data_IF_598166139008
#
_entry.id   IF_598166139008
#
_cell.length_a   1.000
_cell.length_b   1.000
_cell.length_c   1.000
_cell.angle_alpha   90.00
_cell.angle_beta   90.00
_cell.angle_gamma   90.00
#
_symmetry.space_group_name_H-M   'P 1'
#
loop_
_entity.id
_entity.type
_entity.pdbx_description
1 polymer ?
#
# COMPACT_ATOMS: atom_id res chain seq x y z
N UNK A 1 -8.03 33.16 21.19
CA UNK A 1 -9.77 32.77 21.63
C UNK A 1 -9.98 33.26 19.69
N UNK A 2 -9.23 32.72 19.03
CA UNK A 2 -9.44 33.50 17.55
C UNK A 2 -9.44 32.13 16.78
N UNK A 3 -9.21 31.11 17.09
CA UNK A 3 -8.99 29.94 16.01
C UNK A 3 -10.75 29.32 15.84
N UNK A 4 -11.55 29.46 16.41
CA UNK A 4 -12.70 28.94 16.25
C UNK A 4 -13.86 28.93 15.21
N UNK A 5 -13.44 30.39 14.68
CA UNK A 5 -14.05 30.80 13.39
C UNK A 5 -14.15 30.33 12.28
N UNK A 6 -13.14 29.89 11.90
CA UNK A 6 -12.44 28.72 10.77
C UNK A 6 -13.05 27.55 10.57
N UNK A 7 -13.02 27.32 11.26
CA UNK A 7 -13.80 25.71 11.68
C UNK A 7 -15.24 25.92 11.14
N UNK A 8 -16.26 26.28 11.99
CA UNK A 8 -17.36 26.93 11.74
C UNK A 8 -18.09 26.94 10.66
N UNK A 9 -17.10 27.22 9.30
CA UNK A 9 -17.83 27.75 7.65
C UNK A 9 -17.16 26.89 6.97
N UNK A 10 -16.45 25.66 7.58
CA UNK A 10 -16.78 24.07 6.35
C UNK A 10 -17.76 23.51 6.92
N UNK A 11 -19.19 24.22 7.65
CA UNK A 11 -20.61 23.77 7.83
C UNK A 11 -21.18 23.42 6.24
N UNK A 12 -20.66 22.17 6.24
CA UNK A 12 -22.64 21.50 6.10
C UNK A 12 -22.55 21.85 4.24
N UNK A 13 -22.12 21.47 3.53
CA UNK A 13 -22.59 21.51 2.26
C UNK A 13 -23.08 20.23 1.88
N UNK A 14 -23.89 19.62 1.32
CA UNK A 14 -24.36 18.38 1.23
C UNK A 14 -23.72 16.95 1.05
N UNK A 15 -23.24 16.51 2.18
CA UNK A 15 -22.25 15.28 2.65
C UNK A 15 -22.29 14.30 1.42
N UNK A 16 -22.85 14.61 0.69
CA UNK A 16 -23.15 13.44 -0.57
C UNK A 16 -21.97 14.07 -1.73
N UNK A 17 -21.39 15.16 -1.65
CA UNK A 17 -20.56 16.31 -2.73
C UNK A 17 -19.35 16.18 -2.43
N UNK A 18 -19.29 15.76 -0.76
CA UNK A 18 -17.53 15.75 -0.20
C UNK A 18 -16.78 15.00 -0.76
N UNK A 19 -15.38 15.58 -1.00
CA UNK A 19 -14.18 14.60 -1.88
C UNK A 19 -13.59 14.14 -0.45
N UNK A 20 -12.79 12.65 -1.16
CA UNK A 20 -12.19 12.08 0.27
C UNK A 20 -10.95 13.07 0.28
N UNK A 21 -10.17 12.80 1.37
CA UNK A 21 -9.46 13.11 2.02
C UNK A 21 -8.04 12.28 2.01
N UNK A 22 -7.41 12.52 1.06
CA UNK A 22 -5.74 11.82 1.14
C UNK A 22 -4.82 12.24 1.98
N UNK A 23 -4.11 11.63 2.92
CA UNK A 23 -2.96 12.50 4.17
C UNK A 23 -2.26 11.03 3.51
N UNK A 24 -0.78 11.40 2.97
CA UNK A 24 0.22 10.42 2.28
C UNK A 24 1.28 11.14 2.70
N UNK A 25 2.45 10.71 3.11
CA UNK A 25 4.00 11.38 3.57
C UNK A 25 4.76 9.46 3.64
N UNK A 26 6.03 10.10 3.54
CA UNK A 26 7.10 8.94 4.46
C UNK A 26 7.20 8.75 5.52
N UNK A 27 7.19 7.24 5.61
CA UNK A 27 7.53 6.23 6.98
C UNK A 27 8.12 7.67 8.35
N UNK A 28 7.47 7.31 9.15
CA UNK A 28 7.28 8.23 10.64
C UNK A 28 7.46 9.67 10.45
N UNK A 29 6.36 10.32 9.08
CA UNK A 29 6.34 11.41 9.42
C UNK A 29 5.35 12.06 10.54
N UNK A 30 4.16 11.31 10.87
CA UNK A 30 2.85 11.61 11.69
C UNK A 30 1.83 11.59 10.74
N UNK A 31 1.84 10.90 9.99
CA UNK A 31 0.36 10.70 8.56
C UNK A 31 -0.69 10.15 9.52
N UNK A 32 -0.32 9.00 10.35
CA UNK A 32 -1.87 8.23 10.93
C UNK A 32 -2.34 8.92 12.30
N UNK A 33 -1.59 9.62 13.26
CA UNK A 33 -1.82 10.67 13.71
C UNK A 33 -2.41 11.97 13.46
N UNK A 34 -2.11 12.29 12.24
CA UNK A 34 -2.71 13.50 11.64
C UNK A 34 -4.43 13.08 10.91
N UNK A 35 -4.09 11.67 10.50
CA UNK A 35 -5.40 11.06 9.92
C UNK A 35 -6.28 10.61 10.89
N UNK A 36 -6.17 10.08 11.95
CA UNK A 36 -6.80 9.69 13.33
C UNK A 36 -7.38 11.25 14.03
N UNK A 37 -6.50 12.11 14.39
CA UNK A 37 -7.43 13.51 14.65
C UNK A 37 -7.80 13.99 14.15
N UNK A 38 -7.45 14.16 12.36
CA UNK A 38 -8.71 14.95 11.65
C UNK A 38 -10.11 13.85 11.33
N UNK A 39 -9.94 12.40 11.86
CA UNK A 39 -11.14 11.37 11.44
C UNK A 39 -11.82 11.60 12.61
N UNK A 40 -11.49 11.78 14.01
CA UNK A 40 -12.89 12.52 15.11
C UNK A 40 -13.14 13.27 15.02
N UNK A 41 -12.82 14.60 14.50
CA UNK A 41 -13.54 15.81 14.38
C UNK A 41 -14.03 15.78 13.10
N UNK A 42 -14.03 15.22 12.26
CA UNK A 42 -14.99 14.88 10.87
C UNK A 42 -15.98 13.80 11.02
N UNK A 43 -16.15 13.21 12.12
CA UNK A 43 -17.04 12.09 12.11
C UNK A 43 -16.17 10.93 10.99
N UNK A 44 -15.27 10.85 10.40
CA UNK A 44 -14.59 9.70 9.28
C UNK A 44 -14.40 8.42 9.34
N UNK A 45 -14.06 7.78 8.71
CA UNK A 45 -13.46 6.64 8.75
C UNK A 45 -12.05 6.53 7.97
N UNK A 46 -10.94 5.80 8.03
CA UNK A 46 -9.80 5.68 7.39
C UNK A 46 -9.73 4.70 6.85
N UNK A 47 -9.28 4.36 5.70
CA UNK A 47 -8.90 3.66 4.47
C UNK A 47 -7.48 3.97 4.74
N UNK A 48 -6.63 2.39 5.14
CA UNK A 48 -5.21 2.56 5.17
C UNK A 48 -5.13 2.09 3.52
N UNK A 49 -3.65 2.92 2.89
CA UNK A 49 -3.05 2.75 2.17
C UNK A 49 -1.33 2.22 2.41
N UNK A 50 -1.48 1.29 2.74
CA UNK A 50 -0.22 0.66 3.62
C UNK A 50 0.28 -0.81 2.84
N UNK A 51 0.85 -1.05 2.15
CA UNK A 51 0.55 -2.48 1.86
C UNK A 51 1.74 -3.46 2.58
N UNK A 52 1.85 -3.65 3.78
CA UNK A 52 2.38 -4.36 4.64
C UNK A 52 1.30 -4.33 5.85
N UNK A 53 0.06 -3.27 6.44
CA UNK A 53 -0.43 -3.73 7.38
C UNK A 53 -1.88 -4.03 7.04
N UNK A 54 -1.81 -5.04 5.64
CA UNK A 54 -2.82 -5.37 5.21
C UNK A 54 -2.86 -6.71 5.93
N UNK A 55 -1.72 -7.23 6.35
CA UNK A 55 -1.27 -9.00 6.77
C UNK A 55 -1.91 -9.23 7.72
N UNK A 56 -2.49 -10.00 8.94
CA UNK A 56 -2.69 -10.37 9.95
C UNK A 56 -2.03 -10.72 10.87
N UNK A 57 -1.78 -10.42 11.93
CA UNK A 57 -0.40 -11.02 12.68
C UNK A 57 1.00 -10.70 12.46
N UNK A 58 1.24 -9.40 11.37
CA UNK A 58 2.32 -9.01 11.04
C UNK A 58 2.04 -7.37 11.78
N UNK A 59 2.57 -7.36 13.02
CA UNK A 59 2.21 -6.27 13.63
C UNK A 59 3.17 -4.92 13.87
N UNK A 60 3.91 -5.95 14.66
CA UNK A 60 5.72 -5.02 14.97
C UNK A 60 6.11 -4.53 14.19
N UNK A 61 6.40 -5.55 13.53
CA UNK A 61 7.38 -5.20 11.86
C UNK A 61 7.06 -4.37 10.99
N UNK A 62 5.61 -4.38 10.76
CA UNK A 62 4.92 -3.47 10.07
C UNK A 62 4.14 -2.08 10.84
N UNK A 63 4.09 -2.38 11.56
CA UNK A 63 4.01 -0.69 12.61
C UNK A 63 2.02 -0.80 12.90
N UNK A 64 1.78 -1.23 12.94
CA UNK A 64 0.28 -1.26 12.91
C UNK A 64 -0.56 -0.57 14.15
N UNK A 65 0.36 -0.18 15.05
CA UNK A 65 0.23 0.70 16.22
C UNK A 65 -1.01 0.63 16.10
N UNK A 66 -2.03 -0.30 16.19
CA UNK A 66 -4.06 0.37 16.36
C UNK A 66 -3.81 1.13 17.45
N UNK A 67 -3.20 0.67 18.63
CA UNK A 67 -3.73 1.78 20.03
C UNK A 67 -3.50 3.25 18.99
N UNK A 68 -2.76 4.03 18.05
CA UNK A 68 -2.78 4.98 17.78
C UNK A 68 -4.50 5.13 17.06
N UNK A 69 -5.33 4.08 17.04
CA UNK A 69 -6.45 4.47 16.27
C UNK A 69 -7.50 4.81 17.31
N UNK A 70 -7.27 5.48 18.26
CA UNK A 70 -8.12 5.97 19.82
C UNK A 70 -7.95 6.85 20.25
N UNK A 71 -8.93 7.83 19.92
CA UNK A 71 -9.04 9.41 20.49
C UNK A 71 -9.77 9.58 21.45
N UNK A 72 -9.85 10.34 22.70
CA UNK A 72 -10.30 10.27 24.04
C UNK A 72 -11.16 8.98 24.44
N UNK A 73 -10.85 8.18 24.20
CA UNK A 73 -11.92 6.87 24.53
C UNK A 73 -12.30 6.21 23.47
N UNK A 74 -12.38 7.19 22.20
CA UNK A 74 -13.22 6.81 21.41
C UNK A 74 -12.11 5.92 19.85
N UNK A 75 -12.74 4.49 19.92
CA UNK A 75 -11.97 3.74 18.79
C UNK A 75 -12.71 5.14 16.84
N UNK A 76 -11.17 5.38 16.44
CA UNK A 76 -11.65 5.30 14.83
C UNK A 76 -11.82 4.28 13.90
N UNK A 77 -12.99 4.47 13.26
CA UNK A 77 -13.12 3.03 12.64
C UNK A 77 -11.72 3.16 11.35
N UNK A 78 -11.21 2.41 11.08
CA UNK A 78 -10.14 1.87 9.92
C UNK A 78 -10.95 0.75 9.34
N UNK A 79 -10.05 0.76 8.03
CA UNK A 79 -10.41 -0.38 6.79
C UNK A 79 -8.78 -0.69 6.32
N UNK A 80 -8.91 -1.72 5.40
CA UNK A 80 -7.90 -2.19 4.79
C UNK A 80 -6.67 -2.68 5.88
N UNK A 81 -6.75 -2.95 7.34
CA UNK A 81 -5.93 -3.28 7.61
C UNK A 81 -6.52 -4.89 8.31
N UNK A 82 -5.18 -5.74 8.45
CA UNK A 82 -5.70 -7.12 9.19
C UNK A 82 -6.48 -7.83 8.49
N UNK A 83 -6.53 -7.99 6.56
CA UNK A 83 -7.56 -8.23 6.01
C UNK A 83 -7.25 -9.19 5.04
N UNK A 84 -6.04 -10.12 5.32
CA UNK A 84 -5.43 -10.94 4.33
C UNK A 84 -3.98 -11.91 5.62
N UNK A 85 -4.75 -13.09 5.27
CA UNK A 85 -3.54 -14.07 5.86
C UNK A 85 -2.00 -13.61 5.37
N UNK A 86 -1.14 -13.67 5.94
CA UNK A 86 0.50 -14.08 6.11
C UNK A 86 0.67 -15.35 4.94
N UNK A 87 1.78 -14.97 3.93
CA UNK A 87 1.66 -16.39 3.00
C UNK A 87 1.36 -16.22 2.19
N UNK A 88 -0.07 -14.76 2.12
CA UNK A 88 -0.70 -14.50 0.76
C UNK A 88 0.01 -13.26 -0.18
N UNK A 89 0.08 -13.31 -1.19
CA UNK A 89 0.48 -12.24 -2.25
C UNK A 89 -0.59 -11.44 -2.26
N UNK A 90 -0.67 -10.70 -1.61
CA UNK A 90 -1.69 -9.45 -1.64
C UNK A 90 -0.85 -8.41 -2.94
N UNK A 91 -1.49 -7.81 -3.72
CA UNK A 91 -1.37 -7.08 -4.85
C UNK A 91 -1.87 -5.80 -5.21
N UNK A 92 -1.65 -4.68 -6.22
CA UNK A 92 -2.34 -3.76 -6.47
C UNK A 92 -3.66 -3.99 -7.40
N UNK A 93 -3.75 -4.79 -7.73
CA UNK A 93 -5.28 -5.30 -8.27
C UNK A 93 -6.40 -5.40 -6.95
N UNK A 94 -5.61 -6.50 -5.91
CA UNK A 94 -6.88 -6.84 -4.94
C UNK A 94 -6.94 -5.59 -4.11
N UNK A 95 -6.09 -4.86 -3.95
CA UNK A 95 -5.78 -3.65 -3.25
C UNK A 95 -7.26 -2.85 -3.91
N UNK A 96 -7.18 -2.28 -5.22
CA UNK A 96 -7.87 -1.05 -5.69
C UNK A 96 -9.34 -1.74 -5.70
N UNK A 97 -9.50 -3.00 -5.47
CA UNK A 97 -11.09 -3.78 -5.67
C UNK A 97 -11.39 -3.36 -3.86
N UNK A 98 -10.33 -3.85 -2.96
CA UNK A 98 -11.08 -3.70 -1.59
C UNK A 98 -11.08 -2.56 -1.06
N UNK A 99 -10.46 -1.73 -1.68
CA UNK A 99 -10.53 -0.12 -1.87
C UNK A 99 -11.62 0.54 -2.21
N UNK A 100 -12.43 0.11 -3.38
CA UNK A 100 -13.50 0.46 -4.08
C UNK A 100 -14.75 -0.22 -3.30
N UNK A 101 -14.84 -1.25 -2.75
CA UNK A 101 -15.84 -1.86 -1.52
C UNK A 101 -15.65 -1.19 -0.75
N UNK A 102 -14.77 -0.89 0.17
CA UNK A 102 -14.78 -0.17 1.19
C UNK A 102 -15.51 1.65 1.14
N UNK A 103 -14.46 2.18 0.18
CA UNK A 103 -15.25 3.68 -0.16
C UNK A 103 -16.43 3.92 -0.78
N UNK A 104 -17.12 2.64 -1.79
CA UNK A 104 -18.70 2.90 -1.89
C UNK A 104 -19.25 2.52 -0.24
N UNK A 105 -18.97 1.77 0.19
CA UNK A 105 -19.63 1.66 1.40
C UNK A 105 -19.94 2.44 2.76
N UNK A 106 -18.78 2.75 2.65
CA UNK A 106 -18.39 4.50 3.27
C UNK A 106 -19.50 5.39 2.93
N UNK A 107 -19.30 5.58 1.46
CA UNK A 107 -19.96 6.67 0.77
C UNK A 107 -21.39 6.44 0.74
N UNK A 108 -22.24 5.55 0.41
CA UNK A 108 -23.05 4.93 1.05
C UNK A 108 -24.26 5.19 2.37
N UNK A 109 -23.18 5.35 3.37
CA UNK A 109 -23.75 5.59 4.53
C UNK A 109 -23.34 7.27 4.99
N UNK A 110 -23.06 8.09 3.93
CA UNK A 110 -23.07 9.38 4.27
C UNK A 110 -21.56 10.17 5.03
N UNK A 111 -20.66 9.25 5.37
CA UNK A 111 -20.19 8.88 6.34
C UNK A 111 -18.41 9.60 5.49
N UNK A 112 -17.66 10.66 5.90
CA UNK A 112 -16.44 11.01 5.34
C UNK A 112 -15.14 10.21 5.23
N UNK A 113 -14.90 9.57 4.24
CA UNK A 113 -13.61 8.86 3.75
C UNK A 113 -12.23 9.63 3.75
N UNK A 114 -11.44 9.02 4.54
CA UNK A 114 -10.05 9.27 4.69
C UNK A 114 -9.42 8.67 4.35
N UNK A 115 -8.40 8.70 3.09
CA UNK A 115 -7.25 7.87 2.91
C UNK A 115 -5.90 8.33 3.41
N UNK A 116 -5.22 7.17 4.05
CA UNK A 116 -3.90 6.75 4.68
C UNK A 116 -2.94 6.32 4.54
N UNK A 117 -1.75 6.74 3.83
CA UNK A 117 -0.95 5.58 3.83
C UNK A 117 0.12 6.24 3.31
N UNK A 118 1.42 5.55 2.71
CA UNK A 118 2.58 5.57 2.52
C UNK A 118 2.98 4.67 1.07
N UNK A 119 1.93 3.98 0.35
CA UNK A 119 2.15 3.17 -0.50
C UNK A 119 1.52 4.12 -1.63
N UNK A 120 2.85 4.86 -2.20
CA UNK A 120 2.41 5.67 -2.85
C UNK A 120 1.48 4.99 -4.70
N UNK A 121 1.97 3.50 -4.54
CA UNK A 121 1.26 2.97 -5.96
C UNK A 121 0.07 2.58 -5.45
N UNK A 122 -0.58 2.30 -4.46
CA UNK A 122 -1.87 2.48 -4.20
C UNK A 122 -2.52 3.45 -4.20
N UNK A 123 -2.20 4.62 -3.64
CA UNK A 123 -2.87 5.37 -3.43
C UNK A 123 -3.03 6.37 -4.95
N UNK A 124 -1.96 6.01 -6.18
CA UNK A 124 -1.71 6.64 -7.13
C UNK A 124 -2.76 5.54 -8.30
N UNK A 125 -3.02 4.46 -7.84
CA UNK A 125 -3.97 3.39 -8.45
C UNK A 125 -5.11 3.83 -8.24
N UNK A 126 -5.65 4.25 -7.21
CA UNK A 126 -7.07 4.65 -6.78
C UNK A 126 -7.80 6.09 -6.99
N UNK A 127 -6.69 6.88 -6.88
CA UNK A 127 -7.05 8.53 -7.42
C UNK A 127 -7.02 8.76 -8.43
N UNK A 128 -6.17 8.22 -9.90
CA UNK A 128 -5.92 8.02 -11.20
C UNK A 128 -7.11 7.15 -11.89
N UNK A 129 -7.47 6.00 -10.77
CA UNK A 129 -8.34 5.08 -11.49
C UNK A 129 -7.58 4.22 -12.49
N UNK A 130 -6.69 3.64 -12.01
CA UNK A 130 -5.79 2.94 -12.77
C UNK A 130 -6.78 1.34 -13.18
N UNK A 131 -6.75 1.22 -14.49
CA UNK A 131 -7.18 -0.22 -14.98
C UNK A 131 -6.46 -0.97 -15.39
N UNK A 132 -6.94 -2.01 -13.93
CA UNK A 132 -6.14 -2.73 -13.89
C UNK A 132 -6.80 -4.59 -14.01
N UNK A 133 -5.84 -5.52 -14.75
CA UNK A 133 -6.54 -6.92 -14.57
C UNK A 133 -6.14 -7.83 -13.70
N UNK A 134 -6.41 -8.68 -12.90
CA UNK A 134 -5.58 -9.97 -12.66
C UNK A 134 -5.56 -10.81 -13.52
N UNK A 135 -3.88 -10.28 -13.59
CA UNK A 135 -3.55 -10.98 -14.53
C UNK A 135 -2.62 -12.09 -13.66
N UNK A 136 -2.63 -13.48 -13.96
CA UNK A 136 -1.37 -14.53 -13.34
C UNK A 136 -0.42 -14.35 -14.05
N UNK A 137 0.64 -14.85 -13.02
CA UNK A 137 1.86 -15.47 -12.92
C UNK A 137 2.16 -16.27 -14.40
N UNK A 138 3.26 -16.19 -15.29
CA UNK A 138 3.37 -17.27 -16.31
C UNK A 138 4.35 -17.69 -16.33
N UNK A 139 4.61 -18.54 -15.55
CA UNK A 139 6.39 -19.24 -15.26
C UNK A 139 6.94 -19.91 -16.84
N UNK A 140 5.99 -20.33 -17.61
CA UNK A 140 6.82 -20.38 -18.93
C UNK A 140 7.24 -19.43 -19.94
N UNK A 141 6.39 -18.66 -19.54
CA UNK A 141 7.08 -17.17 -20.43
C UNK A 141 7.55 -16.14 -19.41
N UNK A 142 7.98 -16.63 -17.98
CA UNK A 142 9.22 -15.72 -17.33
C UNK A 142 10.51 -16.53 -18.10
N UNK A 143 10.37 -18.12 -17.63
CA UNK A 143 11.59 -18.80 -18.03
C UNK A 143 12.26 -17.99 -19.62
N UNK A 144 11.01 -18.28 -20.48
CA UNK A 144 11.29 -18.09 -21.76
C UNK A 144 11.72 -16.65 -22.17
N UNK A 145 12.02 -15.19 -20.88
CA UNK A 145 12.44 -14.44 -21.18
C UNK A 145 13.63 -14.16 -20.08
N UNK A 146 13.88 -14.94 -19.50
CA UNK A 146 15.06 -14.95 -18.16
C UNK A 146 16.18 -14.39 -18.82
N UNK A 147 16.74 -14.55 -20.03
CA UNK A 147 18.37 -14.60 -20.02
C UNK A 147 18.13 -13.75 -21.41
N UNK A 148 16.99 -12.33 -21.35
CA UNK A 148 17.06 -11.44 -22.55
C UNK A 148 17.51 -10.64 -21.83
N UNK A 149 17.91 -9.41 -22.94
CA UNK A 149 18.71 -8.00 -21.86
C UNK A 149 17.56 -7.06 -21.85
N UNK A 150 17.72 -6.12 -21.02
CA UNK A 150 16.54 -5.33 -20.96
C UNK A 150 16.19 -4.49 -22.36
N UNK A 151 17.00 -4.58 -22.91
CA UNK A 151 16.93 -3.76 -24.41
C UNK A 151 15.79 -4.55 -25.14
N UNK A 152 15.82 -5.69 -25.66
CA UNK A 152 15.58 -6.75 -26.10
C UNK A 152 13.86 -7.11 -25.59
N UNK A 153 14.25 -7.23 -23.94
CA UNK A 153 12.95 -6.74 -23.37
C UNK A 153 11.85 -5.60 -23.88
N UNK A 154 12.20 -4.35 -23.82
CA UNK A 154 11.85 -3.00 -24.02
C UNK A 154 11.32 -3.14 -25.12
N UNK A 155 11.68 -3.88 -26.36
CA UNK A 155 11.60 -3.78 -27.68
C UNK A 155 10.17 -4.86 -27.97
N UNK A 156 10.33 -6.16 -27.27
CA UNK A 156 9.24 -7.13 -27.10
C UNK A 156 7.81 -6.38 -26.72
N UNK A 157 8.12 -5.73 -24.77
CA UNK A 157 6.97 -4.69 -24.84
C UNK A 157 6.48 -3.63 -25.64
N UNK A 158 7.51 -3.21 -25.90
CA UNK A 158 6.78 -1.98 -27.45
C UNK A 158 6.03 -2.24 -28.64
N UNK A 159 6.42 -4.12 -28.63
CA UNK A 159 5.37 -4.73 -29.54
C UNK A 159 4.13 -4.88 -29.77
N UNK A 160 4.01 -5.97 -28.03
CA UNK A 160 2.83 -5.82 -28.00
C UNK A 160 2.15 -4.64 -27.12
N UNK A 161 2.78 -3.77 -26.50
CA UNK A 161 1.60 -2.75 -26.27
C UNK A 161 1.22 -1.84 -27.60
N UNK A 162 1.68 -2.08 -28.65
CA UNK A 162 1.21 -1.75 -30.01
C UNK A 162 0.04 -2.45 -30.35
N UNK A 163 0.15 -3.62 -30.49
CA UNK A 163 -1.11 -4.77 -30.77
C UNK A 163 -2.13 -4.77 -29.94
N UNK A 164 -1.97 -3.86 -28.97
CA UNK A 164 -3.24 -3.78 -27.72
C UNK A 164 -3.67 -2.60 -27.83
N UNK A 165 -2.69 -1.73 -28.36
CA UNK A 165 -3.30 -0.39 -28.87
C UNK A 165 -3.30 0.68 -26.96
N UNK A 166 -2.04 0.20 -26.66
CA UNK A 166 -1.56 0.70 -25.02
C UNK A 166 -0.60 1.25 -25.14
N UNK A 167 -1.15 2.71 -24.26
CA UNK A 167 0.66 3.70 -24.06
C UNK A 167 1.79 2.74 -23.38
N UNK A 168 2.78 3.23 -23.39
CA UNK A 168 4.07 3.14 -22.42
C UNK A 168 3.63 4.06 -21.47
N UNK A 169 2.94 3.82 -19.96
CA UNK A 169 2.57 4.81 -19.36
C UNK A 169 3.65 5.63 -18.18
N UNK A 170 5.01 4.44 -18.04
CA UNK A 170 5.80 5.27 -17.57
C UNK A 170 7.44 4.61 -18.18
N UNK A 171 8.52 5.47 -17.69
CA UNK A 171 10.01 4.50 -17.84
C UNK A 171 10.16 3.52 -16.86
N UNK A 172 8.91 3.16 -15.72
CA UNK A 172 9.17 2.02 -14.80
C UNK A 172 8.97 1.35 -15.27
N UNK A 173 8.23 0.75 -16.35
CA UNK A 173 7.85 -0.37 -16.85
C UNK A 173 9.09 -1.06 -17.13
N UNK A 174 10.38 -0.46 -17.44
CA UNK A 174 11.38 -0.86 -18.35
C UNK A 174 12.91 -0.33 -17.49
N UNK A 175 12.31 -0.63 -15.83
CA UNK A 175 13.31 0.25 -14.85
C UNK A 175 14.72 -1.50 -14.21
N UNK A 176 13.67 -1.78 -15.07
CA UNK A 176 14.49 -3.40 -14.46
C UNK A 176 13.74 -4.70 -15.52
N UNK A 177 14.96 -5.94 -15.22
CA UNK A 177 14.56 -7.23 -16.46
C UNK A 177 13.25 -7.61 -15.77
N UNK A 178 12.96 -7.51 -14.33
CA UNK A 178 11.99 -7.95 -13.39
C UNK A 178 10.52 -7.59 -13.74
N UNK A 179 10.64 -6.07 -13.83
CA UNK A 179 9.31 -5.13 -14.01
C UNK A 179 9.12 -5.11 -16.19
N UNK A 180 10.09 -5.08 -16.74
CA UNK A 180 9.97 -5.54 -17.86
C UNK A 180 9.07 -7.08 -18.39
N UNK A 181 9.43 -7.95 -17.64
CA UNK A 181 9.03 -9.29 -17.64
C UNK A 181 7.68 -9.54 -17.32
N UNK A 182 7.48 -8.54 -16.51
CA UNK A 182 6.09 -8.38 -15.53
C UNK A 182 4.80 -7.19 -16.58
N UNK A 183 5.33 -6.43 -16.72
CA UNK A 183 5.01 -6.08 -17.92
C UNK A 183 4.72 -6.89 -19.75
N UNK A 184 5.41 -7.46 -19.86
CA UNK A 184 5.15 -8.51 -21.16
C UNK A 184 3.91 -9.44 -20.60
N UNK A 185 3.86 -9.77 -19.72
CA UNK A 185 2.96 -10.89 -18.59
C UNK A 185 1.69 -9.99 -19.04
N UNK A 186 1.74 -9.02 -18.28
CA UNK A 186 0.36 -8.32 -18.12
C UNK A 186 -0.22 -7.94 -20.15
N UNK A 187 0.77 -7.52 -20.93
CA UNK A 187 0.49 -7.07 -22.25
C UNK A 187 0.00 -8.95 -23.24
N UNK A 188 0.45 -9.34 -22.77
CA UNK A 188 0.24 -11.04 -23.27
C UNK A 188 -0.69 -11.56 -23.17
N UNK A 189 -1.53 -11.46 -21.71
CA UNK A 189 -2.35 -11.67 -21.35
C UNK A 189 -3.53 -11.06 -21.84
N UNK A 190 -3.27 -10.11 -21.73
CA UNK A 190 -4.58 -8.91 -22.22
C UNK A 190 -4.53 -8.96 -23.59
N UNK A 191 -4.12 -9.19 -24.59
CA UNK A 191 -3.96 -9.89 -26.04
C UNK A 191 -5.52 -10.93 -26.13
N UNK A 192 -5.04 -12.23 -25.40
CA UNK A 192 -5.79 -13.09 -25.45
C UNK A 192 -6.87 -12.95 -24.49
N UNK A 193 -7.07 -12.13 -23.39
CA UNK A 193 -8.37 -11.77 -22.44
C UNK A 193 -8.57 -10.75 -22.42
N UNK A 194 -9.37 -10.36 -23.65
CA UNK A 194 -10.43 -8.02 -23.65
C UNK A 194 -10.48 -8.06 -22.33
N UNK A 195 -10.04 -6.97 -21.51
CA UNK A 195 -10.91 -6.96 -20.32
C UNK A 195 -11.79 -6.58 -20.36
N UNK A 196 -13.16 -7.74 -19.77
CA UNK A 196 -14.62 -6.40 -19.22
C UNK A 196 -13.78 -5.74 -18.39
N UNK A 197 -13.39 -4.37 -18.18
CA UNK A 197 -13.59 -3.17 -17.75
C UNK A 197 -14.13 -2.81 -16.90
N UNK A 198 -13.59 -3.26 -15.19
CA UNK A 198 -14.72 -2.81 -13.66
C UNK A 198 -14.02 -1.67 -13.96
N UNK A 199 -14.75 -0.55 -14.51
CA UNK A 199 -14.31 0.80 -14.34
C UNK A 199 -13.97 1.21 -13.02
N UNK A 200 -12.61 2.10 -13.02
CA UNK A 200 -12.69 2.12 -11.88
C UNK A 200 -12.54 3.98 -12.32
N UNK A 201 -13.89 4.89 -11.72
CA UNK A 201 -12.87 5.92 -12.28
C UNK A 201 -12.33 6.68 -11.13
N UNK A 202 -11.31 7.85 -11.82
CA UNK A 202 -10.78 8.55 -10.96
C UNK A 202 -11.84 9.23 -9.76
N UNK A 203 -11.05 9.49 -8.15
CA UNK A 203 -11.63 9.55 -7.24
C UNK A 203 -11.22 11.03 -6.96
N UNK A 204 -11.96 11.88 -7.14
CA UNK A 204 -11.61 13.41 -6.58
C UNK A 204 -11.24 13.79 -4.91
N UNK A 205 -10.06 13.88 -5.05
CA UNK A 205 -9.77 13.94 -3.33
C UNK A 205 -8.80 15.15 -3.35
N UNK A 206 -8.93 15.72 -2.29
CA UNK A 206 -8.20 16.74 -1.25
C UNK A 206 -6.62 16.02 -0.73
N UNK A 207 -5.35 16.51 -1.05
CA UNK A 207 -4.48 15.60 -0.90
C UNK A 207 -3.29 16.33 0.21
N UNK A 208 -3.06 15.85 1.10
CA UNK A 208 -2.69 16.72 2.33
C UNK A 208 -1.41 15.75 2.21
N UNK A 209 -0.16 16.30 1.55
CA UNK A 209 1.26 16.02 2.02
C UNK A 209 1.82 16.03 3.47
N UNK A 210 1.82 15.21 4.21
CA UNK A 210 2.62 15.12 5.17
C UNK A 210 4.23 15.69 4.94
N UNK A 211 5.13 15.91 5.39
CA UNK A 211 6.53 16.33 4.99
C UNK A 211 7.45 16.08 6.82
N UNK A 212 8.69 15.85 6.65
CA UNK A 212 9.57 15.80 7.84
C UNK A 212 10.95 16.02 7.31
N UNK A 213 11.28 16.87 8.27
CA UNK A 213 13.10 16.70 7.67
C UNK A 213 13.82 15.42 7.90
N UNK A 214 14.54 15.80 6.90
CA UNK A 214 15.37 14.05 6.60
C UNK A 214 16.28 13.62 8.19
N UNK A 215 16.64 14.73 8.85
CA UNK A 215 17.95 14.32 10.16
C UNK A 215 16.66 13.74 11.45
N UNK A 216 15.50 14.11 11.41
CA UNK A 216 14.28 13.82 11.79
C UNK A 216 13.53 12.69 11.82
N UNK A 217 13.42 12.75 10.40
CA UNK A 217 12.67 11.27 9.82
C UNK A 217 13.84 10.17 9.85
N UNK A 218 14.98 10.46 9.74
CA UNK A 218 16.18 9.47 10.48
C UNK A 218 16.51 8.81 11.79
N UNK A 219 15.92 9.80 12.22
CA UNK A 219 16.06 9.53 14.52
C UNK A 219 14.89 8.68 14.41
N UNK A 220 13.44 9.11 14.08
CA UNK A 220 12.13 8.85 14.76
C UNK A 220 12.22 7.26 13.53
N UNK A 221 12.63 6.85 12.53
CA UNK A 221 12.98 5.72 12.29
C UNK A 221 14.21 4.85 13.18
N UNK A 222 14.88 5.11 13.52
CA UNK A 222 16.22 4.74 13.93
C UNK A 222 15.36 4.12 15.66
N UNK A 223 14.89 5.21 16.27
CA UNK A 223 14.52 5.03 17.21
C UNK A 223 12.84 3.56 17.28
N UNK A 224 12.43 4.05 16.38
CA UNK A 224 11.06 3.30 16.29
C UNK A 224 12.10 1.72 16.22
N UNK A 225 12.37 1.53 15.44
CA UNK A 225 13.32 0.08 15.39
C UNK A 225 13.66 -0.73 16.38
N UNK A 226 14.69 0.36 17.20
CA UNK A 226 15.24 -0.21 18.20
C UNK A 226 13.52 -0.55 19.29
N UNK A 227 12.91 0.53 19.19
CA UNK A 227 12.00 0.18 20.21
C UNK A 227 11.74 -1.33 19.59
N UNK A 228 11.13 -1.46 18.71
CA UNK A 228 10.38 -2.43 18.13
C UNK A 228 11.01 -4.00 18.36
N UNK A 229 12.73 -3.68 17.88
CA UNK A 229 13.29 -5.07 18.22
C UNK A 229 13.11 -5.18 19.98
N UNK A 230 13.61 -4.49 20.68
CA UNK A 230 13.39 -4.29 22.48
C UNK A 230 11.49 -4.81 22.61
N UNK A 231 10.66 -4.85 21.81
CA UNK A 231 9.15 -5.27 22.49
C UNK A 231 8.67 -6.65 21.46
N UNK A 232 9.44 -7.44 21.05
CA UNK A 232 8.74 -8.86 20.31
C UNK A 232 8.87 -8.97 19.04
N UNK A 233 9.69 -8.01 17.76
CA UNK A 233 9.56 -8.23 16.68
C UNK A 233 10.42 -9.36 16.13
N UNK A 234 11.23 -9.76 17.08
CA UNK A 234 12.07 -11.38 16.66
C UNK A 234 10.98 -11.88 16.93
N UNK A 235 10.32 -12.30 18.14
CA UNK A 235 9.43 -13.47 18.08
C UNK A 235 8.35 -13.54 17.68
N UNK A 236 8.01 -12.02 16.97
CA UNK A 236 6.78 -12.07 16.05
C UNK A 236 7.17 -12.99 14.58
N UNK A 237 8.20 -12.47 14.36
CA UNK A 237 8.94 -13.09 12.57
C UNK A 237 9.24 -14.41 13.07
N UNK A 238 9.49 -15.03 14.36
CA UNK A 238 10.18 -16.68 15.04
C UNK A 238 8.59 -17.71 14.81
N UNK A 239 7.65 -16.67 15.94
CA UNK A 239 5.94 -17.46 15.33
C UNK A 239 5.69 -17.47 14.14
N UNK A 240 5.72 -16.64 13.33
CA UNK A 240 5.75 -16.69 11.44
C UNK A 240 6.08 -17.60 11.12
N UNK A 241 7.40 -17.87 11.11
CA UNK A 241 8.41 -19.09 10.56
C UNK A 241 7.78 -20.24 11.34
N UNK A 242 7.26 -20.80 12.60
CA UNK A 242 7.02 -21.62 13.40
C UNK A 242 5.34 -22.11 12.88
N UNK A 243 4.95 -21.04 12.60
CA UNK A 243 3.40 -21.29 11.88
C UNK A 243 3.10 -21.90 10.46
N UNK A 244 4.65 -21.98 10.01
CA UNK A 244 4.87 -22.73 8.34
C UNK A 244 4.49 -21.27 7.15
N UNK A 245 4.91 -20.35 7.90
CA UNK A 245 5.33 -18.98 6.60
C UNK A 245 6.53 -19.43 6.11
N UNK A 246 7.33 -19.57 5.02
CA UNK A 246 8.40 -19.69 4.09
C UNK A 246 8.96 -18.21 4.89
N UNK A 247 10.78 -18.68 4.72
CA UNK A 247 11.38 -17.31 4.73
C UNK A 247 11.34 -17.10 3.28
N UNK A 248 11.45 -17.35 1.90
CA UNK A 248 10.92 -16.24 1.10
C UNK A 248 9.93 -15.32 1.08
N UNK A 249 8.51 -16.16 2.23
CA UNK A 249 7.62 -14.70 2.07
C UNK A 249 7.94 -13.72 2.72
N UNK A 250 8.44 -13.99 4.02
CA UNK A 250 8.91 -13.41 4.77
C UNK A 250 10.13 -12.04 4.12
N UNK A 251 11.16 -12.87 4.05
CA UNK A 251 12.18 -11.85 3.11
C UNK A 251 11.11 -10.92 1.86
N UNK A 252 9.89 -10.93 1.59
CA UNK A 252 9.09 -10.29 0.74
C UNK A 252 8.24 -8.97 1.41
N UNK A 253 8.27 -9.50 2.65
CA UNK A 253 7.09 -8.05 2.78
C UNK A 253 7.98 -6.90 3.74
N UNK A 254 9.55 -6.97 3.13
CA UNK A 254 9.88 -5.73 4.04
C UNK A 254 11.46 -5.73 4.34
N UNK A 255 11.89 -4.72 4.91
CA UNK A 255 12.74 -4.60 5.10
C UNK A 255 13.16 -5.44 6.68
N UNK A 256 12.62 -5.21 7.54
CA UNK A 256 12.02 -5.39 8.57
C UNK A 256 12.46 -6.94 9.07
N UNK A 257 11.15 -7.30 8.23
CA UNK A 257 10.79 -8.97 8.10
C UNK A 257 12.08 -9.13 7.38
N UNK A 258 12.84 -9.12 6.40
CA UNK A 258 13.86 -9.48 5.52
C UNK A 258 14.97 -10.23 6.57
N UNK A 259 15.20 -8.97 6.99
CA UNK A 259 16.84 -8.64 8.29
C UNK A 259 16.76 -9.83 9.24
N UNK A 260 15.19 -9.64 10.22
CA UNK A 260 14.86 -10.78 11.38
C UNK A 260 14.87 -12.00 10.46
N UNK A 261 14.48 -12.33 9.38
CA UNK A 261 14.51 -13.94 9.13
C UNK A 261 15.42 -14.14 8.92
N UNK A 262 16.37 -13.73 8.25
CA UNK A 262 17.55 -13.63 7.47
C UNK A 262 18.96 -14.24 9.21
N UNK A 263 18.03 -13.37 10.09
CA UNK A 263 19.27 -13.84 11.20
C UNK A 263 18.41 -15.21 12.14
N UNK A 264 17.19 -15.17 11.93
CA UNK A 264 16.78 -16.23 12.00
C UNK A 264 17.13 -17.85 12.19
N UNK A 265 17.32 -17.73 10.35
CA UNK A 265 17.86 -18.93 9.62
C UNK A 265 19.02 -18.86 9.24
N UNK A 266 19.84 -17.75 10.29
CA UNK A 266 21.35 -17.91 9.82
C UNK A 266 22.23 -17.53 9.24
N UNK A 267 21.61 -16.41 8.27
CA UNK A 267 22.45 -16.18 7.35
C UNK A 267 22.95 -14.91 7.62
N UNK A 268 22.85 -13.88 8.49
CA UNK A 268 23.29 -13.13 8.62
C UNK A 268 23.41 -12.91 10.88
N UNK A 269 24.22 -12.31 11.24
CA UNK A 269 24.34 -12.08 12.49
C UNK A 269 23.60 -10.83 13.07
N UNK A 270 23.16 -10.64 14.27
CA UNK A 270 22.47 -9.82 15.23
C UNK A 270 22.85 -8.74 14.70
N UNK A 271 24.06 -8.35 14.78
CA UNK A 271 24.90 -7.11 14.75
C UNK A 271 24.93 -6.58 13.32
N UNK A 272 25.05 -7.41 12.61
CA UNK A 272 24.57 -7.03 10.63
C UNK A 272 23.12 -6.65 10.58
#
# INVERSE_FOLDING_TARGET
MENKGLCDQIAISDMSERRMITILGPTASGKTDLAVHLASYLKAEIISADSRQVYRGMDIGTGKDLGDYTVDGHVIPYHLIDICEPGTKYNLFRYQQDFLDCYENIRKRKVQPILCGGTGLYIEAVLKGYSLSPVPQNPELRMALADKSLEELTVILADLKTKNHSVMHNKTDIDSCQRAIRAIEIETYNLSNPVKERSCPPIDSLIIGVNIDREERRRKITSRLKSRLANGMVEEVDGLLKSGISAEDLIYYGLEYKYVTEFLIGNITYDE
#
